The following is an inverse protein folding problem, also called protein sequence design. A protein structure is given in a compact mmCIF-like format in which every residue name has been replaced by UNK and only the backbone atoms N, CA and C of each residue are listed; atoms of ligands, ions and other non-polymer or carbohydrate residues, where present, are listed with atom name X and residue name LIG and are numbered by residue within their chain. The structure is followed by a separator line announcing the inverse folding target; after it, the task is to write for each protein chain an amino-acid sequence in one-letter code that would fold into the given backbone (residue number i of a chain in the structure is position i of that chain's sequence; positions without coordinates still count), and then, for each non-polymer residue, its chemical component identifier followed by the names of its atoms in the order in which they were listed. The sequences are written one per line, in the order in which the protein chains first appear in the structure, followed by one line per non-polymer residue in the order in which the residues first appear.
data_IF_088658454152
#
_entry.id   IF_088658454152
#
_cell.length_a   1.000
_cell.length_b   1.000
_cell.length_c   1.000
_cell.angle_alpha   90.00
_cell.angle_beta   90.00
_cell.angle_gamma   90.00
#
_symmetry.space_group_name_H-M   'P 1'
#
loop_
_entity.id
_entity.type
_entity.pdbx_description
1 polymer ?
#
# COMPACT_ATOMS: atom_id res chain seq x y z
N UNK A 1 50.43 10.75 -14.26
CA UNK A 1 50.06 10.36 -12.33
C UNK A 1 48.80 10.14 -12.70
N UNK A 2 48.04 8.73 -12.69
CA UNK A 2 46.57 8.63 -12.89
C UNK A 2 45.71 9.02 -11.77
N UNK A 3 45.25 10.21 -12.02
CA UNK A 3 43.86 10.72 -11.13
C UNK A 3 43.09 9.28 -11.11
N UNK A 4 42.88 8.73 -10.41
CA UNK A 4 41.14 7.52 -9.85
C UNK A 4 40.85 8.10 -8.09
N UNK A 5 40.10 8.86 -8.26
CA UNK A 5 39.14 8.72 -6.88
C UNK A 5 37.61 9.12 -7.67
N UNK A 6 37.01 9.21 -8.75
CA UNK A 6 35.88 9.94 -9.27
C UNK A 6 35.11 8.25 -9.26
N UNK A 7 35.52 7.24 -9.36
CA UNK A 7 34.99 6.44 -9.48
C UNK A 7 34.34 5.73 -8.04
N UNK A 8 34.69 5.57 -6.92
CA UNK A 8 34.71 5.45 -5.83
C UNK A 8 33.48 6.32 -5.31
N UNK A 9 33.86 7.28 -5.85
CA UNK A 9 32.50 8.51 -4.94
C UNK A 9 31.21 8.28 -5.28
N UNK A 10 31.12 7.91 -6.93
CA UNK A 10 29.69 7.77 -7.44
C UNK A 10 29.00 6.15 -7.19
N UNK A 11 30.58 5.12 -7.02
CA UNK A 11 29.67 3.95 -6.26
C UNK A 11 29.00 4.07 -4.97
N UNK A 12 29.84 5.20 -3.89
CA UNK A 12 29.39 5.15 -2.29
C UNK A 12 28.05 5.86 -2.62
N UNK A 13 27.47 7.28 -3.26
CA UNK A 13 26.50 7.57 -3.18
C UNK A 13 25.56 6.60 -4.16
N UNK A 14 25.65 5.98 -5.16
CA UNK A 14 24.70 4.98 -5.58
C UNK A 14 24.27 4.17 -4.46
N UNK A 15 25.47 3.67 -3.90
CA UNK A 15 25.12 2.51 -2.67
C UNK A 15 24.17 3.00 -2.10
N UNK A 16 24.25 4.50 -1.40
CA UNK A 16 23.74 5.15 -0.17
C UNK A 16 21.84 5.24 -0.82
N UNK A 17 22.29 5.65 -1.97
CA UNK A 17 20.69 5.62 -2.47
C UNK A 17 20.21 4.38 -2.88
N UNK A 18 20.95 3.55 -2.88
CA UNK A 18 19.91 2.05 -2.97
C UNK A 18 19.75 1.40 -1.45
N UNK A 19 20.59 2.20 -0.38
CA UNK A 19 20.47 1.49 1.13
C UNK A 19 19.26 2.17 1.84
N UNK A 20 19.30 3.73 0.91
CA UNK A 20 18.21 4.23 1.25
C UNK A 20 16.70 4.02 0.75
N UNK A 21 16.85 3.43 -0.30
CA UNK A 21 15.37 3.37 -1.28
C UNK A 21 15.01 1.54 -0.69
N UNK A 22 15.84 0.82 -0.42
CA UNK A 22 15.73 -0.62 0.46
C UNK A 22 15.14 -0.24 2.12
N UNK A 23 16.04 0.50 3.03
CA UNK A 23 15.11 1.09 3.66
C UNK A 23 13.42 1.86 3.53
N UNK A 24 13.57 2.00 2.75
CA UNK A 24 11.86 2.50 2.09
C UNK A 24 11.05 1.31 1.78
N UNK A 25 11.69 0.86 1.64
CA UNK A 25 10.68 -0.29 0.73
C UNK A 25 10.09 -0.88 1.49
N UNK A 26 11.21 -1.27 2.96
CA UNK A 26 10.91 -2.59 4.00
C UNK A 26 10.09 -1.49 5.09
N UNK A 27 10.32 -0.14 5.08
CA UNK A 27 9.11 0.87 5.52
C UNK A 27 7.82 0.66 5.27
N UNK A 28 7.72 0.42 3.88
CA UNK A 28 6.51 0.94 3.39
C UNK A 28 5.97 -0.94 3.10
N UNK A 29 6.69 -1.59 2.92
CA UNK A 29 6.02 -3.16 3.40
C UNK A 29 5.07 -3.29 5.02
N UNK A 30 6.10 -3.30 6.17
CA UNK A 30 5.58 -3.21 7.02
C UNK A 30 4.16 -2.50 7.13
N UNK A 31 4.43 -1.09 6.72
CA UNK A 31 2.67 -0.53 6.72
C UNK A 31 1.78 -0.80 6.32
N UNK A 32 2.63 -1.83 5.09
CA UNK A 32 1.23 -2.19 4.03
C UNK A 32 0.33 -4.08 5.34
N UNK A 33 1.50 -4.26 5.72
CA UNK A 33 1.31 -5.39 6.68
C UNK A 33 0.38 -5.15 8.12
N UNK A 34 0.67 -4.27 8.61
CA UNK A 34 -0.04 -3.07 9.56
C UNK A 34 -1.46 -3.23 9.06
N UNK A 35 -1.63 -2.57 7.95
CA UNK A 35 -3.02 -2.30 7.10
C UNK A 35 -3.51 -3.51 6.89
N UNK A 36 -3.09 -4.49 6.42
CA UNK A 36 -3.71 -5.86 5.86
C UNK A 36 -4.43 -6.09 7.53
N UNK A 37 -3.51 -6.45 8.71
CA UNK A 37 -3.83 -6.92 9.71
C UNK A 37 -5.39 -5.92 10.65
N UNK A 38 -5.51 -4.53 9.61
CA UNK A 38 -6.12 -3.84 10.65
C UNK A 38 -7.21 -4.31 9.58
N UNK A 39 -7.06 -4.61 8.44
CA UNK A 39 -8.35 -4.88 7.68
C UNK A 39 -8.82 -6.41 8.31
N UNK A 40 -7.84 -7.11 8.26
CA UNK A 40 -8.43 -8.48 8.64
C UNK A 40 -9.21 -8.73 9.97
N UNK A 41 -9.16 -7.12 10.81
CA UNK A 41 -9.80 -7.20 12.26
C UNK A 41 -11.37 -6.24 11.65
N UNK A 42 -11.13 -5.66 10.77
CA UNK A 42 -12.33 -5.04 10.21
C UNK A 42 -13.09 -6.00 9.73
N UNK A 43 -13.04 -6.84 8.58
CA UNK A 43 -13.64 -7.69 7.93
C UNK A 43 -14.16 -8.60 9.40
N UNK A 44 -13.80 -9.00 10.06
CA UNK A 44 -14.02 -9.98 11.33
C UNK A 44 -15.61 -8.99 11.69
N UNK A 45 -15.49 -7.77 12.05
CA UNK A 45 -16.25 -6.63 12.26
C UNK A 45 -17.53 -6.58 11.59
N UNK A 46 -17.06 -6.40 10.25
CA UNK A 46 -18.25 -7.01 9.06
C UNK A 46 -19.13 -8.05 9.31
N UNK A 47 -18.45 -9.26 9.42
CA UNK A 47 -19.24 -10.35 9.46
C UNK A 47 -19.93 -10.26 10.65
N UNK A 48 -19.92 -9.92 11.87
CA UNK A 48 -20.66 -9.83 12.76
C UNK A 48 -21.39 -9.09 12.43
N UNK A 49 -21.61 -7.71 11.92
CA UNK A 49 -22.54 -7.34 11.40
C UNK A 49 -23.73 -7.77 10.51
N UNK A 50 -23.19 -8.04 9.39
CA UNK A 50 -23.67 -8.97 8.29
C UNK A 50 -24.47 -10.48 8.70
N UNK A 51 -24.24 -11.34 9.85
CA UNK A 51 -24.56 -12.06 11.26
C UNK A 51 -25.92 -11.70 11.28
N UNK A 52 -25.74 -10.88 11.96
CA UNK A 52 -27.16 -9.67 12.92
C UNK A 52 -27.71 -9.02 12.18
N UNK A 53 -27.44 -8.45 10.76
CA UNK A 53 -28.51 -7.91 10.23
C UNK A 53 -29.46 -9.26 9.36
N UNK A 54 -28.86 -10.40 9.15
CA UNK A 54 -29.40 -11.86 8.86
C UNK A 54 -30.27 -12.45 9.71
N UNK A 55 -29.95 -12.33 10.63
CA UNK A 55 -30.62 -12.75 12.03
C UNK A 55 -32.18 -12.35 11.61
N UNK A 56 -31.81 -10.72 12.00
CA UNK A 56 -32.99 -9.52 12.04
C UNK A 56 -34.27 -9.69 11.31
N UNK A 57 -33.72 -10.07 9.40
CA UNK A 57 -34.29 -10.03 8.92
C UNK A 57 -34.62 -11.30 8.64
N UNK A 58 -34.53 -12.32 9.37
CA UNK A 58 -35.29 -13.86 9.25
C UNK A 58 -36.13 -14.22 10.11
N UNK A 59 -35.92 -13.08 11.28
CA UNK A 59 -36.68 -13.00 12.34
C UNK A 59 -38.40 -11.82 11.70
N UNK A 60 -38.13 -11.60 10.38
CA UNK A 60 -39.12 -10.67 10.26
C UNK A 60 -39.39 -9.02 10.25
N UNK A 61 -37.97 -8.86 10.57
CA UNK A 61 -37.92 -7.07 10.72
C UNK A 61 -37.82 -6.62 9.88
N UNK A 62 -38.22 -5.01 9.73
CA UNK A 62 -38.43 -4.54 8.66
C UNK A 62 -37.11 -3.83 8.10
N UNK A 63 -36.74 -3.91 6.85
CA UNK A 63 -34.91 -3.52 6.49
C UNK A 63 -34.51 -2.05 7.06
N UNK A 64 -35.19 -1.58 7.01
CA UNK A 64 -35.22 0.27 7.70
C UNK A 64 -34.55 0.10 9.22
N UNK A 65 -35.40 -0.64 10.25
CA UNK A 65 -35.13 -1.22 11.34
C UNK A 65 -33.84 -1.83 11.40
N UNK A 66 -33.37 -2.85 10.68
CA UNK A 66 -32.65 -3.83 10.17
C UNK A 66 -30.99 -2.86 10.79
N UNK A 67 -31.50 -1.92 9.40
CA UNK A 67 -29.98 -0.70 9.33
C UNK A 67 -29.80 0.31 10.52
N UNK A 68 -30.95 0.64 11.16
CA UNK A 68 -30.46 1.15 12.35
C UNK A 68 -30.01 0.18 13.58
N UNK A 69 -30.25 -1.07 13.71
CA UNK A 69 -29.98 -2.54 15.07
C UNK A 69 -28.67 -2.97 14.79
N UNK A 70 -28.01 -2.75 12.97
CA UNK A 70 -27.00 -3.44 12.21
C UNK A 70 -25.74 -1.90 12.07
N UNK A 71 -26.26 -0.97 12.59
CA UNK A 71 -25.59 0.14 12.36
C UNK A 71 -24.87 0.17 11.36
N UNK A 72 -25.53 0.26 10.39
CA UNK A 72 -25.35 -0.10 8.96
C UNK A 72 -24.20 1.04 8.65
N UNK A 73 -24.58 2.43 8.70
CA UNK A 73 -24.08 3.29 8.36
C UNK A 73 -22.28 3.92 8.69
N UNK A 74 -22.21 3.18 10.63
CA UNK A 74 -20.82 3.50 10.74
C UNK A 74 -19.91 2.48 10.36
N UNK A 75 -20.46 0.87 9.84
CA UNK A 75 -19.92 0.04 9.32
C UNK A 75 -19.57 0.26 7.82
N UNK A 76 -20.20 0.89 6.88
CA UNK A 76 -20.22 1.41 5.76
C UNK A 76 -18.93 2.33 6.05
N UNK A 77 -19.08 3.44 6.59
CA UNK A 77 -18.03 4.33 6.69
C UNK A 77 -16.55 3.62 6.78
N UNK A 78 -16.43 3.14 8.04
CA UNK A 78 -15.30 2.56 9.08
C UNK A 78 -14.99 1.20 7.92
N UNK A 79 -15.28 1.32 6.93
CA UNK A 79 -15.44 -0.33 5.52
C UNK A 79 -14.64 0.03 4.63
N UNK A 80 -14.95 1.71 4.17
CA UNK A 80 -14.46 2.82 3.11
C UNK A 80 -13.40 3.18 3.73
N UNK A 81 -13.24 3.41 4.83
CA UNK A 81 -11.87 4.00 5.23
C UNK A 81 -10.60 3.00 5.26
N UNK A 82 -11.22 1.78 5.68
CA UNK A 82 -9.75 0.86 5.34
C UNK A 82 -9.84 0.57 4.13
N UNK A 83 -10.54 0.09 3.47
CA UNK A 83 -10.32 0.11 1.90
C UNK A 83 -9.09 1.05 1.70
N UNK A 84 -9.63 2.26 1.49
CA UNK A 84 -8.64 3.41 1.03
C UNK A 84 -7.36 3.34 2.00
N UNK A 85 -6.84 2.87 3.11
CA UNK A 85 -5.71 2.58 3.78
C UNK A 85 -5.08 1.27 3.35
N UNK A 86 -5.84 0.47 2.75
CA UNK A 86 -5.23 -0.59 2.44
C UNK A 86 -4.32 -0.64 1.05
N UNK A 87 -5.68 0.28 0.32
CA UNK A 87 -4.59 0.81 -1.22
C UNK A 87 -3.77 1.42 -1.27
N UNK A 88 -4.04 2.88 -0.33
CA UNK A 88 -2.22 3.24 -0.32
C UNK A 88 -1.33 2.98 0.19
N UNK A 89 -1.67 1.91 1.20
CA UNK A 89 -0.11 1.44 1.73
C UNK A 89 0.23 0.95 0.41
N UNK A 90 -0.43 -0.08 0.11
CA UNK A 90 0.11 -1.59 -1.19
C UNK A 90 0.52 -0.10 -2.73
N UNK A 91 -0.12 1.34 -3.04
CA UNK A 91 0.34 1.80 -3.71
C UNK A 91 2.20 2.34 -3.40
N UNK A 92 1.94 2.68 -2.04
CA UNK A 92 2.90 3.22 -1.24
C UNK A 92 4.33 2.12 -1.70
N UNK A 93 4.01 0.71 -1.15
CA UNK A 93 4.95 -0.11 -1.29
C UNK A 93 5.42 -0.77 -2.76
N UNK A 94 4.60 -0.63 -3.41
CA UNK A 94 5.06 -1.04 -5.07
C UNK A 94 5.75 -0.11 -5.29
N UNK A 95 5.35 1.42 -5.22
CA UNK A 95 6.36 2.03 -5.75
C UNK A 95 7.89 2.30 -5.12
N UNK A 96 7.56 2.37 -4.25
CA UNK A 96 8.92 1.94 -3.00
C UNK A 96 10.13 0.89 -3.83
N UNK A 97 8.91 -0.38 -3.94
CA UNK A 97 9.35 -1.39 -5.04
C UNK A 97 10.09 -1.51 -6.39
N UNK A 98 9.22 -0.47 -7.01
CA UNK A 98 9.54 -0.20 -8.22
C UNK A 98 10.90 0.59 -8.22
N UNK A 99 11.08 1.52 -7.10
CA UNK A 99 11.62 2.49 -7.50
C UNK A 99 13.66 1.97 -7.12
N UNK A 100 13.26 1.03 -6.18
CA UNK A 100 14.70 -0.01 -5.62
C UNK A 100 15.19 -0.50 -6.89
N UNK A 101 14.45 -1.33 -7.31
CA UNK A 101 14.35 -2.37 -8.79
C UNK A 101 15.21 -1.09 -9.63
N UNK A 102 14.64 -0.17 -10.16
CA UNK A 102 15.25 0.42 -10.83
C UNK A 102 16.62 1.30 -10.55
N UNK A 103 16.61 0.98 -9.25
CA UNK A 103 17.87 1.56 -8.51
C UNK A 103 19.31 0.56 -8.57
N UNK A 104 18.78 -0.70 -8.58
CA UNK A 104 19.52 -1.79 -8.44
C UNK A 104 19.68 -2.00 -10.22
N UNK A 105 19.28 -1.91 -10.75
CA UNK A 105 19.59 -1.66 -12.65
C UNK A 105 18.57 -2.45 -13.41
N UNK A 106 17.35 -3.02 -12.66
CA UNK A 106 16.24 -3.25 -13.50
C UNK A 106 16.02 -1.85 -14.76
N UNK A 107 15.87 -2.99 -15.59
CA UNK A 107 15.03 -1.75 -16.73
C UNK A 107 13.45 -1.59 -16.65
N UNK A 108 13.16 -0.79 -17.05
CA UNK A 108 10.87 -0.78 -16.78
C UNK A 108 10.50 -2.15 -17.27
N UNK A 109 10.75 -2.34 -18.62
CA UNK A 109 10.19 -3.37 -18.87
C UNK A 109 10.42 -4.74 -17.83
N UNK A 110 11.36 -5.04 -17.33
CA UNK A 110 11.88 -6.14 -16.41
C UNK A 110 11.21 -6.08 -15.43
N UNK A 111 11.04 -4.53 -14.76
CA UNK A 111 10.14 -4.76 -13.64
C UNK A 111 8.38 -5.25 -13.82
N UNK A 112 7.97 -4.34 -15.13
CA UNK A 112 6.32 -4.57 -15.50
C UNK A 112 6.50 -6.13 -15.42
N UNK A 113 7.32 -6.66 -16.32
CA UNK A 113 6.99 -8.32 -16.36
C UNK A 113 6.99 -9.24 -15.12
N UNK A 114 8.53 -8.67 -14.02
CA UNK A 114 7.89 -9.36 -12.97
C UNK A 114 6.58 -8.88 -11.89
N UNK A 115 5.97 -8.02 -12.32
CA UNK A 115 4.82 -7.19 -11.43
C UNK A 115 2.95 -7.86 -12.13
N UNK A 116 3.72 -8.41 -13.73
CA UNK A 116 2.40 -8.32 -14.05
C UNK A 116 1.92 -6.92 -14.65
N UNK A 117 2.21 -6.02 -14.91
CA UNK A 117 1.89 -4.54 -15.15
C UNK A 117 2.29 -4.00 -16.37
N UNK A 118 2.02 -2.93 -16.42
CA UNK A 118 2.36 -1.84 -17.90
C UNK A 118 3.66 -1.32 -17.48
N UNK A 119 4.23 -1.41 -18.62
CA UNK A 119 6.10 -0.51 -18.91
C UNK A 119 5.30 0.81 -18.53
N UNK A 120 4.34 1.29 -18.74
CA UNK A 120 4.44 3.14 -18.33
C UNK A 120 3.86 2.71 -17.16
N UNK A 121 3.14 1.87 -16.54
CA UNK A 121 2.92 2.31 -14.91
C UNK A 121 4.17 2.49 -14.71
N UNK A 122 4.94 1.32 -14.44
CA UNK A 122 6.23 1.16 -13.48
C UNK A 122 7.05 2.52 -14.05
N UNK A 123 7.22 2.72 -14.92
CA UNK A 123 7.89 4.64 -15.33
C UNK A 123 7.14 5.42 -14.67
N UNK A 124 5.52 5.65 -14.93
CA UNK A 124 5.05 6.98 -14.00
C UNK A 124 5.35 7.02 -12.33
N UNK A 125 5.24 5.30 -11.84
CA UNK A 125 5.19 5.08 -10.45
C UNK A 125 6.90 5.57 -10.38
N UNK A 126 8.40 5.27 -10.65
CA UNK A 126 9.11 5.24 -10.50
C UNK A 126 9.30 6.96 -10.39
N UNK A 127 8.49 7.73 -11.44
CA UNK A 127 8.86 9.03 -10.93
C UNK A 127 7.83 9.90 -10.23
N UNK A 128 7.36 9.48 -10.00
CA UNK A 128 6.12 10.09 -9.04
C UNK A 128 7.26 10.50 -7.54
N UNK A 129 7.34 11.50 -7.18
CA UNK A 129 7.90 11.93 -6.03
C UNK A 129 7.22 11.07 -4.76
N UNK A 130 8.27 11.05 -3.69
CA UNK A 130 8.06 10.38 -3.00
C UNK A 130 7.02 11.71 -1.63
N UNK A 131 5.90 11.00 -1.25
CA UNK A 131 5.34 11.52 -0.60
C UNK A 131 5.97 12.30 0.44
N UNK A 132 6.46 13.49 1.07
CA UNK A 132 7.01 14.00 2.13
C UNK A 132 5.20 13.70 3.12
N UNK A 133 5.56 13.22 4.52
CA UNK A 133 4.68 13.42 5.59
C UNK A 133 4.63 14.46 5.74
N UNK A 134 3.60 15.35 4.83
CA UNK A 134 2.83 16.82 5.65
C UNK A 134 3.32 16.77 7.35
N UNK A 135 4.07 17.23 8.01
CA UNK A 135 4.33 17.81 8.74
C UNK A 135 3.38 18.62 9.24
N UNK A 136 2.28 17.70 9.99
CA UNK A 136 1.12 18.69 10.48
C UNK A 136 1.57 19.55 12.10
#
# INVERSE_FOLDING_TARGET
MPSKPQTTRVKRASSTRVDLLREESIRTLREMEEAIVRTRNQLKTMETVMRRARRLLDAGRPAREVAQLANAAQARAATSAIIREVQGARHRAQRAQFKLAAAEGSTMAEIARGWGVSRQLVSRMVKEPSQRRKKV
#
